data_IF_747194566457
#
_entry.id   IF_747194566457
#
_cell.length_a   1.000
_cell.length_b   1.000
_cell.length_c   1.000
_cell.angle_alpha   90.00
_cell.angle_beta   90.00
_cell.angle_gamma   90.00
#
_symmetry.space_group_name_H-M   'P 1'
#
loop_
_entity.id
_entity.type
_entity.pdbx_description
1 polymer ?
#
# COMPACT_ATOMS: atom_id res chain seq x y z
N UNK A 1 -26.20 36.65 27.52
CA UNK A 1 -25.99 35.27 26.87
C UNK A 1 -24.68 35.14 26.89
N UNK A 2 -23.96 36.01 27.71
CA UNK A 2 -22.39 35.23 27.56
C UNK A 2 -22.49 34.26 28.83
N UNK A 3 -22.89 34.53 29.95
CA UNK A 3 -23.50 33.62 30.89
C UNK A 3 -23.95 32.55 30.62
N UNK A 4 -24.56 31.94 29.18
CA UNK A 4 -25.28 30.60 28.79
C UNK A 4 -24.00 30.12 28.20
N UNK A 5 -23.29 30.65 27.65
CA UNK A 5 -22.32 29.90 26.79
C UNK A 5 -21.31 29.18 27.53
N UNK A 6 -20.88 29.86 28.57
CA UNK A 6 -20.25 29.55 30.12
C UNK A 6 -20.53 28.26 30.51
N UNK A 7 -22.06 28.05 30.85
CA UNK A 7 -22.70 27.14 31.16
C UNK A 7 -22.77 25.95 30.35
N UNK A 8 -22.30 26.11 28.54
CA UNK A 8 -22.47 25.20 27.85
C UNK A 8 -20.76 24.41 27.65
N UNK A 9 -19.91 25.27 28.29
CA UNK A 9 -18.28 24.92 28.06
C UNK A 9 -18.22 24.09 29.29
N UNK A 10 -19.29 24.07 30.51
CA UNK A 10 -18.69 23.03 31.67
C UNK A 10 -19.50 22.03 31.38
N UNK A 11 -20.41 21.40 30.33
CA UNK A 11 -21.49 20.50 30.16
C UNK A 11 -21.07 19.91 29.03
N UNK A 12 -19.71 19.96 28.76
CA UNK A 12 -19.37 18.69 27.62
C UNK A 12 -18.69 18.14 28.25
N UNK A 13 -18.53 17.89 29.25
CA UNK A 13 -17.75 16.57 29.92
C UNK A 13 -18.77 15.34 30.88
N UNK A 14 -20.03 15.78 30.85
CA UNK A 14 -20.68 14.50 31.11
C UNK A 14 -20.65 13.71 30.02
N UNK A 15 -19.65 12.49 30.20
CA UNK A 15 -19.98 11.39 29.71
C UNK A 15 -20.83 10.09 29.78
N UNK A 16 -22.71 10.79 29.17
CA UNK A 16 -23.82 10.49 29.62
C UNK A 16 -23.87 9.38 27.85
N UNK A 17 -23.14 8.63 27.27
CA UNK A 17 -23.43 8.11 26.58
C UNK A 17 -23.27 6.52 27.29
N UNK A 18 -24.06 5.46 27.49
CA UNK A 18 -23.77 4.18 27.62
C UNK A 18 -22.36 3.96 27.32
N UNK A 19 -21.72 3.82 28.82
CA UNK A 19 -20.15 2.74 28.31
C UNK A 19 -20.51 1.68 27.17
N UNK A 20 -19.49 1.44 26.27
CA UNK A 20 -19.71 0.44 25.53
C UNK A 20 -19.71 -0.84 26.38
N UNK A 21 -19.18 -1.00 27.17
CA UNK A 21 -19.33 -2.49 28.03
C UNK A 21 -20.80 -2.50 28.52
N UNK A 22 -21.54 -1.56 28.65
CA UNK A 22 -22.96 -1.84 28.67
C UNK A 22 -24.23 -2.80 27.40
N UNK A 23 -23.20 -2.23 26.23
CA UNK A 23 -23.89 -2.86 25.21
C UNK A 23 -23.93 -4.69 25.36
N UNK A 24 -25.00 -4.73 24.69
CA UNK A 24 -25.32 -6.15 24.71
C UNK A 24 -24.04 -6.81 23.82
N UNK A 25 -24.01 -8.32 24.04
CA UNK A 25 -22.86 -8.70 23.21
C UNK A 25 -22.88 -8.66 21.39
N UNK A 26 -24.18 -9.27 21.56
CA UNK A 26 -24.40 -9.51 20.01
C UNK A 26 -23.93 -7.34 19.39
N UNK A 27 -24.47 -6.76 20.07
CA UNK A 27 -24.09 -5.34 19.80
C UNK A 27 -22.98 -5.00 19.92
N UNK A 28 -22.03 -5.50 20.60
CA UNK A 28 -20.62 -4.97 20.35
C UNK A 28 -19.39 -6.01 19.48
N UNK A 29 -20.43 -7.59 19.59
CA UNK A 29 -19.80 -8.11 18.10
C UNK A 29 -19.90 -7.68 16.88
N UNK A 30 -21.17 -6.93 16.75
CA UNK A 30 -21.57 -5.90 15.55
C UNK A 30 -20.86 -4.56 15.27
N UNK A 31 -20.23 -3.83 16.24
CA UNK A 31 -19.42 -3.09 16.46
C UNK A 31 -17.50 -3.89 15.94
N UNK A 32 -17.56 -4.51 16.49
CA UNK A 32 -16.47 -5.32 15.95
C UNK A 32 -16.26 -5.90 14.48
N UNK A 33 -17.54 -6.27 13.77
CA UNK A 33 -17.32 -6.68 12.66
C UNK A 33 -17.17 -5.54 12.02
N UNK A 34 -17.30 -4.18 11.85
CA UNK A 34 -17.23 -2.94 11.67
C UNK A 34 -15.76 -3.00 11.16
N UNK A 35 -15.09 -3.13 12.62
CA UNK A 35 -13.60 -3.26 12.57
C UNK A 35 -12.85 -3.47 11.50
N UNK A 36 -12.43 -2.96 10.29
CA UNK A 36 -11.71 -3.42 9.08
C UNK A 36 -10.19 -3.46 9.63
N UNK A 37 -9.54 -3.22 10.03
CA UNK A 37 -8.55 -3.43 10.63
C UNK A 37 -7.64 -4.35 11.62
N UNK A 38 -7.00 -5.18 11.62
CA UNK A 38 -6.67 -6.68 12.58
C UNK A 38 -6.17 -5.48 13.91
N UNK A 39 -5.42 -4.98 13.63
CA UNK A 39 -5.04 -4.46 14.96
C UNK A 39 -5.76 -3.16 15.82
N UNK A 40 -7.09 -2.60 15.38
CA UNK A 40 -7.76 -2.45 15.92
C UNK A 40 -8.64 -3.34 16.93
N UNK A 41 -9.04 -4.65 15.98
CA UNK A 41 -9.38 -5.69 16.92
C UNK A 41 -8.61 -6.36 17.96
N UNK A 42 -7.22 -6.44 18.15
CA UNK A 42 -6.66 -6.72 18.59
C UNK A 42 -6.48 -5.60 20.24
N UNK A 43 -6.11 -4.29 19.49
CA UNK A 43 -6.36 -3.42 20.68
C UNK A 43 -7.21 -3.54 21.68
N UNK A 44 -8.41 -3.46 21.24
CA UNK A 44 -10.36 -3.96 21.52
C UNK A 44 -10.21 -4.79 22.49
N UNK A 45 -9.49 -6.09 22.00
CA UNK A 45 -9.59 -7.45 22.58
C UNK A 45 -8.00 -7.21 23.95
N UNK A 46 -7.49 -6.52 24.10
CA UNK A 46 -6.65 -6.46 25.28
C UNK A 46 -7.26 -5.26 26.53
N UNK A 47 -8.00 -4.30 26.08
CA UNK A 47 -9.03 -3.63 27.08
C UNK A 47 -9.58 -4.32 28.00
N UNK A 48 -10.30 -4.94 27.96
CA UNK A 48 -10.84 -5.89 29.44
C UNK A 48 -11.13 -7.54 28.70
N UNK A 49 -11.48 -8.33 30.05
CA UNK A 49 -12.06 -9.69 29.36
C UNK A 49 -12.75 -10.39 28.77
N UNK A 50 -13.85 -9.26 28.72
CA UNK A 50 -15.46 -9.33 28.25
C UNK A 50 -14.73 -9.16 26.74
N UNK A 51 -14.18 -7.87 25.84
CA UNK A 51 -14.35 -7.54 24.92
C UNK A 51 -12.98 -8.34 24.44
N UNK A 52 -11.86 -9.22 24.96
CA UNK A 52 -11.29 -10.44 24.83
C UNK A 52 -11.57 -11.15 24.42
N UNK A 53 -12.98 -11.96 25.02
CA UNK A 53 -13.62 -13.25 24.31
C UNK A 53 -14.34 -12.72 23.39
N UNK A 54 -15.03 -11.11 23.01
CA UNK A 54 -16.16 -11.34 22.08
C UNK A 54 -14.87 -11.05 20.85
N UNK A 55 -13.64 -10.05 20.88
CA UNK A 55 -13.06 -10.01 20.05
C UNK A 55 -12.07 -11.90 19.05
N UNK A 56 -12.05 -12.50 20.22
CA UNK A 56 -11.56 -14.07 20.38
C UNK A 56 -12.07 -14.94 18.65
N UNK A 57 -13.93 -13.93 18.76
CA UNK A 57 -14.42 -14.84 17.56
C UNK A 57 -13.47 -15.54 16.46
N UNK A 58 -13.84 -16.76 16.12
CA UNK A 58 -13.65 -17.01 14.82
C UNK A 58 -14.36 -16.71 13.32
N UNK A 59 -15.31 -16.47 13.64
CA UNK A 59 -16.31 -15.66 12.52
C UNK A 59 -15.53 -14.33 12.35
N UNK A 60 -15.66 -13.81 13.01
CA UNK A 60 -14.88 -12.50 13.21
C UNK A 60 -13.63 -12.09 12.26
N UNK A 61 -12.22 -13.02 13.03
CA UNK A 61 -11.36 -13.04 12.42
C UNK A 61 -11.44 -13.66 10.96
N UNK A 62 -12.11 -14.51 10.64
CA UNK A 62 -12.40 -14.62 8.94
C UNK A 62 -12.85 -13.88 7.98
N UNK A 63 -13.79 -13.05 8.90
CA UNK A 63 -14.42 -11.73 8.00
C UNK A 63 -13.45 -10.64 7.63
N UNK A 64 -12.69 -10.26 8.67
CA UNK A 64 -11.18 -9.04 8.77
C UNK A 64 -10.45 -10.01 7.88
N UNK A 65 -9.82 -11.41 8.04
CA UNK A 65 -8.97 -11.47 7.00
C UNK A 65 -9.65 -11.42 5.64
N UNK A 66 -10.88 -12.02 5.31
CA UNK A 66 -11.48 -11.83 3.87
C UNK A 66 -11.22 -10.40 3.46
N UNK A 67 -12.08 -9.61 4.52
CA UNK A 67 -11.57 -7.91 3.99
C UNK A 67 -9.97 -7.38 3.83
N UNK A 68 -9.23 -7.98 4.77
CA UNK A 68 -7.88 -7.22 4.70
C UNK A 68 -6.49 -7.62 3.52
N UNK A 69 -7.34 -9.38 3.03
CA UNK A 69 -6.40 -9.73 2.23
C UNK A 69 -6.79 -10.05 0.46
N UNK A 70 -8.41 -9.09 0.68
CA UNK A 70 -8.84 -8.91 -0.76
C UNK A 70 -8.43 -8.60 -1.63
N UNK A 71 -8.36 -9.06 -2.92
CA UNK A 71 -7.63 -9.55 -4.04
C UNK A 71 -6.21 -9.67 -4.06
N UNK A 72 -5.43 -9.95 -2.79
CA UNK A 72 -4.24 -10.42 -2.92
C UNK A 72 -3.99 -11.88 -2.44
N UNK A 73 -4.74 -12.78 -2.44
CA UNK A 73 -4.92 -14.18 -2.02
C UNK A 73 -3.73 -14.72 -2.54
N UNK A 74 -3.76 -14.82 -4.28
CA UNK A 74 -2.89 -15.41 -5.07
C UNK A 74 -1.25 -15.02 -4.32
N UNK A 75 -1.09 -13.69 -3.79
CA UNK A 75 0.17 -13.39 -3.17
C UNK A 75 0.55 -14.04 -1.92
N UNK A 76 -0.17 -14.51 -1.30
CA UNK A 76 0.10 -14.85 0.58
C UNK A 76 0.24 -16.81 0.04
N UNK A 77 1.50 -16.81 0.06
CA UNK A 77 2.55 -17.77 0.31
C UNK A 77 2.76 -17.88 1.83
N UNK A 78 2.36 -18.97 2.37
CA UNK A 78 2.80 -19.40 3.69
C UNK A 78 3.61 -20.82 3.62
N UNK A 79 4.59 -20.70 4.70
CA UNK A 79 5.26 -22.38 4.42
C UNK A 79 4.25 -23.50 4.39
N UNK A 80 4.04 -23.83 4.06
CA UNK A 80 3.58 -25.48 3.91
C UNK A 80 3.53 -26.25 5.55
N UNK A 81 4.57 -26.14 6.39
CA UNK A 81 4.59 -26.95 7.43
C UNK A 81 3.95 -26.18 8.78
N UNK A 82 3.64 -24.67 8.29
CA UNK A 82 3.03 -24.11 9.76
C UNK A 82 1.76 -23.41 9.64
N UNK A 83 0.93 -23.58 8.27
CA UNK A 83 -0.51 -23.22 8.02
C UNK A 83 -1.74 -23.20 8.99
N UNK A 84 -1.68 -22.10 9.91
CA UNK A 84 -3.06 -22.85 10.97
C UNK A 84 -3.91 -22.80 10.52
N UNK A 85 -4.62 -23.40 10.94
CA UNK A 85 -6.65 -23.69 11.02
C UNK A 85 -7.36 -22.43 11.52
N UNK A 86 -6.76 -22.19 12.35
CA UNK A 86 -7.45 -20.77 13.72
C UNK A 86 -7.18 -19.50 12.58
N UNK A 87 -8.27 -18.87 12.36
CA UNK A 87 -7.89 -17.81 11.64
C UNK A 87 -7.46 -16.54 11.69
N UNK A 88 -7.61 -16.45 13.26
CA UNK A 88 -6.96 -15.54 14.39
C UNK A 88 -5.23 -15.99 13.81
N UNK A 89 -4.64 -17.10 14.31
CA UNK A 89 -3.46 -17.46 14.23
C UNK A 89 -3.35 -17.04 12.47
N UNK A 90 -3.95 -17.93 11.86
CA UNK A 90 -3.28 -17.35 10.18
C UNK A 90 -3.37 -16.12 9.53
N UNK A 91 -3.98 -15.10 10.12
CA UNK A 91 -4.13 -13.64 9.47
C UNK A 91 -2.61 -13.08 10.44
N UNK A 92 -2.58 -13.31 11.71
CA UNK A 92 -1.13 -12.94 12.64
C UNK A 92 0.20 -13.79 11.50
N UNK A 93 -0.10 -14.78 10.99
CA UNK A 93 1.36 -15.54 10.26
C UNK A 93 1.42 -14.94 9.51
N UNK A 94 0.33 -13.94 8.47
CA UNK A 94 0.53 -13.29 7.11
C UNK A 94 1.17 -12.01 7.85
N UNK A 95 0.87 -11.45 8.56
CA UNK A 95 1.06 -9.86 8.67
C UNK A 95 2.91 -9.73 9.66
N UNK A 96 3.06 -11.19 10.05
CA UNK A 96 4.18 -10.96 10.39
C UNK A 96 5.21 -11.48 9.38
N UNK A 97 5.02 -12.34 8.00
CA UNK A 97 5.80 -12.84 7.32
C UNK A 97 5.99 -11.84 6.12
N UNK A 98 4.99 -10.89 6.05
CA UNK A 98 5.20 -9.56 5.48
C UNK A 98 6.03 -8.66 6.42
N UNK A 99 6.57 -8.66 7.79
CA UNK A 99 6.97 -8.07 8.08
C UNK A 99 8.68 -8.23 8.10
N UNK A 100 9.05 -9.28 7.93
CA UNK A 100 10.28 -9.99 7.80
C UNK A 100 10.97 -10.10 7.02
N UNK A 101 10.22 -9.86 5.17
CA UNK A 101 11.30 -9.71 3.91
C UNK A 101 11.58 -8.40 3.95
N UNK A 102 11.51 -7.14 4.92
CA UNK A 102 11.71 -6.10 4.78
C UNK A 102 13.23 -5.21 5.53
N UNK A 103 14.29 -5.05 5.19
CA UNK A 103 15.62 -4.78 5.26
C UNK A 103 15.11 -2.96 5.83
N UNK A 104 15.10 -2.86 6.84
CA UNK A 104 15.11 -1.43 7.46
C UNK A 104 16.07 -0.67 7.11
N UNK A 105 15.70 0.20 6.02
CA UNK A 105 17.23 1.14 5.99
C UNK A 105 18.01 1.72 6.87
N UNK A 106 17.36 3.15 7.84
CA UNK A 106 17.87 3.61 8.74
C UNK A 106 17.27 3.76 10.17
N UNK A 107 17.73 3.70 11.15
CA UNK A 107 16.90 3.95 12.20
C UNK A 107 16.89 5.34 12.85
N UNK A 108 18.19 5.73 12.79
CA UNK A 108 18.29 7.60 13.24
C UNK A 108 18.92 8.20 12.26
N UNK A 109 18.77 9.42 11.79
CA UNK A 109 19.63 10.72 10.88
C UNK A 109 19.85 11.52 12.11
N UNK A 110 21.12 12.10 12.02
CA UNK A 110 21.87 13.12 12.68
C UNK A 110 22.04 14.40 11.82
N UNK A 111 21.76 15.46 11.99
CA UNK A 111 21.66 16.91 10.72
C UNK A 111 23.30 17.51 11.92
N UNK A 112 24.22 17.84 11.46
CA UNK A 112 24.75 18.88 11.89
C UNK A 112 24.48 20.46 12.87
N UNK A 113 23.23 20.61 12.45
CA UNK A 113 22.93 21.63 13.40
C UNK A 113 22.48 20.92 14.60
N UNK A 114 22.82 19.43 15.01
CA UNK A 114 22.16 19.29 16.27
C UNK A 114 20.51 18.58 15.88
N UNK A 115 19.50 18.95 14.75
CA UNK A 115 18.32 18.14 14.93
C UNK A 115 18.68 16.32 14.85
N UNK A 116 17.54 15.84 15.08
CA UNK A 116 18.20 14.31 15.07
C UNK A 116 16.16 13.72 14.86
N UNK A 117 16.15 13.04 13.66
CA UNK A 117 15.25 11.88 12.95
C UNK A 117 15.53 10.33 13.37
N UNK A 118 14.61 10.59 14.60
CA UNK A 118 14.77 8.82 15.25
C UNK A 118 13.31 8.12 14.84
N UNK A 119 13.31 6.76 13.50
CA UNK A 119 12.49 6.00 13.12
C UNK A 119 11.88 5.52 14.35
N UNK A 120 10.59 6.31 14.52
CA UNK A 120 9.55 5.03 15.25
C UNK A 120 9.01 3.42 15.08
N UNK A 121 9.52 3.20 15.59
CA UNK A 121 9.58 1.24 15.45
C UNK A 121 8.78 1.14 16.05
N UNK A 122 7.15 0.64 14.81
CA UNK A 122 5.74 0.47 15.24
C UNK A 122 6.04 -0.89 14.77
N UNK A 123 5.99 -2.08 15.40
CA UNK A 123 5.32 -3.27 14.58
C UNK A 123 3.91 -3.05 13.86
N UNK A 124 3.16 -2.63 14.37
CA UNK A 124 1.81 -2.49 13.22
C UNK A 124 1.98 -1.64 11.78
N UNK A 125 2.80 -0.72 11.65
CA UNK A 125 3.19 0.41 10.99
C UNK A 125 3.91 -0.80 9.86
N UNK A 126 5.00 -1.21 10.60
CA UNK A 126 5.73 -1.88 9.67
C UNK A 126 5.13 -3.36 8.92
N UNK A 127 4.13 -3.84 9.45
CA UNK A 127 3.25 -5.12 8.97
C UNK A 127 2.15 -4.51 7.82
N UNK A 128 1.97 -2.66 8.01
CA UNK A 128 0.70 -2.56 7.24
C UNK A 128 2.09 -2.16 5.78
N UNK A 129 2.69 -1.35 6.09
CA UNK A 129 3.52 -1.24 5.17
C UNK A 129 4.46 -2.29 4.37
N UNK A 130 4.60 -3.48 4.70
CA UNK A 130 4.84 -5.25 4.72
C UNK A 130 3.20 -5.16 3.63
N UNK A 131 2.69 -5.37 4.11
CA UNK A 131 1.40 -5.72 2.63
C UNK A 131 1.49 -4.75 1.77
N UNK A 132 0.98 -3.70 1.81
CA UNK A 132 1.48 -2.57 0.97
C UNK A 132 2.41 -3.28 0.05
N UNK A 133 3.72 -3.35 0.21
CA UNK A 133 4.94 -4.05 -0.27
C UNK A 133 4.74 -4.94 -1.02
N UNK A 134 4.28 -6.05 -0.59
CA UNK A 134 3.45 -7.03 -1.57
C UNK A 134 2.37 -7.37 -2.42
N UNK A 135 1.30 -6.07 -2.02
CA UNK A 135 0.50 -5.39 -3.31
C UNK A 135 0.97 -5.33 -4.26
N UNK A 136 2.09 -4.50 -4.10
CA UNK A 136 2.73 -4.14 -5.73
C UNK A 136 4.07 -4.83 -6.00
N UNK A 137 4.26 -5.74 -5.73
CA UNK A 137 4.83 -7.12 -6.09
C UNK A 137 4.88 -7.48 -7.61
N UNK A 138 3.61 -7.43 -8.11
CA UNK A 138 3.48 -7.58 -9.66
C UNK A 138 4.14 -6.99 -10.34
N UNK A 139 4.52 -5.71 -10.10
CA UNK A 139 5.04 -4.54 -10.84
C UNK A 139 6.61 -4.49 -10.60
N UNK A 140 6.79 -4.90 -9.74
CA UNK A 140 8.15 -5.11 -9.50
C UNK A 140 9.53 -6.51 -9.87
N UNK A 141 8.25 -7.17 -10.63
CA UNK A 141 8.81 -8.55 -10.82
C UNK A 141 8.81 -9.05 -12.56
N UNK A 142 8.00 -7.50 -13.25
CA UNK A 142 7.83 -7.34 -14.54
C UNK A 142 9.30 -7.39 -15.16
N UNK A 143 9.87 -8.19 -15.97
CA UNK A 143 10.82 -8.74 -16.40
C UNK A 143 10.84 -7.21 -18.08
N UNK A 144 11.40 -6.25 -17.81
CA UNK A 144 12.30 -5.39 -18.91
C UNK A 144 13.73 -5.40 -19.09
N UNK A 145 14.35 -5.34 -20.43
CA UNK A 145 15.22 -5.18 -20.58
C UNK A 145 15.95 -4.15 -20.47
N UNK A 146 15.74 -2.91 -19.95
CA UNK A 146 15.75 -1.58 -19.86
C UNK A 146 15.61 -1.15 -18.25
N UNK A 147 15.28 -1.99 -16.99
CA UNK A 147 15.06 -2.19 -16.09
C UNK A 147 15.67 -3.24 -15.11
N UNK A 148 16.83 -2.73 -14.39
CA UNK A 148 17.33 -4.25 -13.90
C UNK A 148 16.85 -4.23 -12.41
N UNK A 149 16.14 -3.34 -11.75
CA UNK A 149 15.97 -3.88 -10.57
C UNK A 149 14.27 -2.75 -10.44
N UNK A 150 13.50 -2.83 -10.11
CA UNK A 150 12.67 -2.14 -10.04
C UNK A 150 12.01 -2.68 -8.51
N UNK A 151 11.75 -1.56 -7.53
CA UNK A 151 10.70 -1.86 -6.10
C UNK A 151 9.97 -0.35 -5.96
N UNK A 152 8.90 -0.02 -5.84
CA UNK A 152 7.75 0.31 -6.07
C UNK A 152 7.42 1.10 -4.42
N UNK A 153 7.68 0.10 -3.46
CA UNK A 153 7.45 -0.04 -2.11
C UNK A 153 9.02 -0.18 -1.81
N UNK A 154 10.57 0.98 -1.93
CA UNK A 154 11.19 0.47 -0.89
C UNK A 154 11.67 0.38 0.31
N UNK A 155 10.94 1.72 0.75
CA UNK A 155 11.11 1.43 1.94
C UNK A 155 9.88 2.79 2.64
N UNK A 156 9.66 2.66 3.97
CA UNK A 156 8.46 3.95 4.03
C UNK A 156 8.83 4.07 5.82
N UNK A 157 8.91 5.30 6.23
CA UNK A 157 9.74 5.53 7.38
C UNK A 157 9.06 6.13 8.17
N UNK A 158 8.35 6.61 9.01
CA UNK A 158 7.95 7.36 10.50
C UNK A 158 9.50 7.99 11.22
N UNK A 159 8.95 8.90 11.56
CA UNK A 159 10.73 9.88 12.17
C UNK A 159 9.93 10.58 13.11
N UNK A 160 10.39 10.62 14.08
CA UNK A 160 10.26 11.96 15.56
C UNK A 160 11.55 12.60 14.97
N UNK A 161 10.86 13.73 15.11
CA UNK A 161 12.17 14.80 15.23
C UNK A 161 12.54 15.50 16.60
N UNK A 162 13.31 15.19 16.88
CA UNK A 162 14.25 15.92 18.19
C UNK A 162 15.08 16.87 17.75
N UNK A 163 15.19 18.27 18.80
CA UNK A 163 15.34 19.38 18.34
C UNK A 163 15.18 19.88 17.60
N UNK A 164 14.09 20.34 16.38
CA UNK A 164 13.88 20.66 15.66
C UNK A 164 14.69 22.31 15.30
N UNK A 165 15.47 21.83 14.62
CA UNK A 165 16.29 23.55 14.48
C UNK A 165 16.05 23.75 12.54
N UNK A 166 15.26 23.19 11.92
CA UNK A 166 14.92 23.44 9.92
C UNK A 166 13.66 24.14 10.41
N UNK A 167 13.28 25.21 9.55
CA UNK A 167 12.21 25.71 9.53
C UNK A 167 11.82 25.22 7.94
N UNK A 168 10.49 24.19 7.74
CA UNK A 168 10.48 23.96 6.59
C UNK A 168 8.92 24.46 5.94
N UNK A 169 8.42 25.50 6.51
CA UNK A 169 7.15 25.96 5.84
C UNK A 169 7.28 27.26 5.54
N UNK A 170 8.89 27.86 5.23
CA UNK A 170 8.97 29.22 4.68
C UNK A 170 8.77 29.13 2.97
N UNK A 171 8.50 29.94 1.88
CA UNK A 171 8.26 30.33 0.90
C UNK A 171 10.01 30.08 0.29
N UNK A 172 11.33 30.16 1.01
CA UNK A 172 12.70 29.84 0.57
C UNK A 172 13.01 28.99 1.54
N UNK A 173 12.86 28.19 2.51
CA UNK A 173 13.42 27.74 3.44
C UNK A 173 14.73 27.77 3.40
N UNK A 174 15.96 28.84 4.49
CA UNK A 174 16.96 28.44 3.98
C UNK A 174 18.13 27.11 4.65
N UNK A 175 17.66 26.47 4.14
CA UNK A 175 18.40 25.06 4.48
C UNK A 175 19.92 25.19 4.05
N UNK A 176 20.40 25.55 5.09
CA UNK A 176 22.05 26.07 4.74
C UNK A 176 22.43 24.84 3.86
N UNK A 177 23.99 24.78 3.35
CA UNK A 177 24.30 23.61 2.42
C UNK A 177 25.06 22.34 3.30
N UNK A 178 25.22 22.13 4.58
CA UNK A 178 25.19 21.03 4.94
C UNK A 178 24.14 20.34 5.27
N UNK A 179 22.53 20.77 5.61
CA UNK A 179 21.62 20.46 5.73
C UNK A 179 21.13 19.72 4.41
N UNK A 180 21.02 20.44 3.61
CA UNK A 180 20.82 19.93 1.86
C UNK A 180 21.41 18.94 1.51
N UNK A 181 23.27 19.14 1.75
CA UNK A 181 23.83 17.57 1.58
C UNK A 181 23.56 16.31 2.77
N UNK A 182 22.72 16.37 3.93
CA UNK A 182 22.67 15.41 4.30
C UNK A 182 20.62 15.11 4.13
N UNK A 183 20.56 16.03 3.65
CA UNK A 183 19.23 15.42 2.88
C UNK A 183 18.97 14.48 1.50
N UNK A 184 19.83 14.90 1.09
CA UNK A 184 20.47 14.59 -0.29
C UNK A 184 20.98 12.92 0.16
N UNK A 185 21.56 12.91 0.73
CA UNK A 185 22.69 11.56 1.24
C UNK A 185 21.35 10.50 2.08
N UNK A 186 20.26 11.17 2.75
CA UNK A 186 19.04 10.58 3.25
C UNK A 186 18.43 9.76 2.04
N UNK A 187 18.14 10.63 1.04
CA UNK A 187 17.49 10.17 0.08
C UNK A 187 18.13 9.24 -0.56
N UNK A 188 19.23 8.96 -0.60
CA UNK A 188 20.38 8.06 -1.41
C UNK A 188 20.85 8.85 -2.95
N UNK A 189 20.65 9.79 -2.84
CA UNK A 189 20.45 10.48 -4.39
C UNK A 189 21.93 10.82 -4.74
N UNK A 190 23.02 10.87 -4.70
CA UNK A 190 23.70 10.76 -5.42
C UNK A 190 24.83 9.42 -5.57
N UNK A 191 24.36 8.13 -4.89
CA UNK A 191 24.21 6.90 -4.91
C UNK A 191 23.69 6.21 -5.88
N UNK A 192 22.72 6.92 -5.91
CA UNK A 192 21.81 6.12 -7.56
C UNK A 192 21.74 7.21 -8.76
N UNK A 193 22.13 8.47 -8.69
CA UNK A 193 22.47 9.28 -9.76
C UNK A 193 23.49 8.67 -10.48
N UNK A 194 23.23 7.49 -11.84
CA UNK A 194 23.74 7.64 -13.04
C UNK A 194 24.92 8.66 -13.85
N UNK A 195 24.08 9.70 -13.74
CA UNK A 195 24.80 10.68 -14.33
C UNK A 195 26.16 11.26 -13.18
N UNK A 196 26.11 10.46 -11.95
CA UNK A 196 27.28 10.87 -10.98
C UNK A 196 28.25 9.93 -11.87
N UNK A 197 28.56 8.95 -12.50
CA UNK A 197 29.78 8.33 -13.14
C UNK A 197 30.16 8.99 -14.28
N UNK A 198 29.82 10.07 -14.73
CA UNK A 198 30.10 11.11 -15.96
C UNK A 198 30.23 12.74 -14.87
N UNK A 199 29.55 12.79 -14.30
CA UNK A 199 29.66 14.44 -13.59
C UNK A 199 30.18 13.75 -11.86
N UNK A 200 31.01 13.28 -11.48
CA UNK A 200 31.19 12.67 -9.86
C UNK A 200 31.02 14.26 -8.91
N UNK A 201 30.72 15.41 -9.25
CA UNK A 201 30.80 16.10 -8.36
C UNK A 201 29.35 17.09 -8.63
N UNK A 202 28.05 16.63 -8.59
CA UNK A 202 26.92 17.18 -8.98
C UNK A 202 26.73 17.71 -7.55
N UNK A 203 26.43 19.11 -7.35
CA UNK A 203 26.30 19.87 -6.52
C UNK A 203 24.75 19.24 -5.33
N UNK A 204 24.80 18.84 -4.51
CA UNK A 204 23.28 18.16 -3.53
C UNK A 204 22.44 18.57 -3.66
N UNK A 205 22.33 20.71 -3.78
CA UNK A 205 20.88 21.52 -4.02
C UNK A 205 20.42 20.74 -5.15
N UNK A 206 20.89 20.44 -6.36
CA UNK A 206 20.12 20.05 -7.66
C UNK A 206 19.66 18.94 -7.58
N UNK A 207 19.85 17.93 -5.91
CA UNK A 207 18.89 16.88 -5.40
C UNK A 207 17.47 17.01 -4.92
N UNK A 208 18.02 18.05 -4.11
CA UNK A 208 17.18 18.44 -3.11
C UNK A 208 15.91 19.68 -3.36
N UNK A 209 14.95 20.00 -3.36
CA UNK A 209 13.63 20.87 -3.93
C UNK A 209 12.58 20.27 -2.94
N UNK A 210 11.95 21.51 -2.40
CA UNK A 210 10.77 21.38 -1.92
C UNK A 210 9.60 21.84 -2.72
N UNK A 211 8.40 20.88 -2.74
CA UNK A 211 7.63 20.95 -3.77
C UNK A 211 6.64 22.01 -3.41
N UNK A 212 6.31 21.99 -1.98
CA UNK A 212 4.90 22.98 -1.41
C UNK A 212 5.21 22.37 -0.08
N UNK A 213 4.03 23.17 0.66
CA UNK A 213 3.46 23.08 2.20
C UNK A 213 2.20 23.52 2.14
N UNK A 214 1.30 22.22 2.92
CA UNK A 214 0.11 22.33 2.89
C UNK A 214 -0.50 22.05 4.19
N UNK A 215 -1.60 22.38 4.66
CA UNK A 215 -2.21 22.11 5.93
C UNK A 215 -3.25 21.16 5.78
N UNK A 216 -4.07 21.07 4.56
CA UNK A 216 -5.57 19.82 4.52
C UNK A 216 -4.76 19.08 3.45
N UNK A 217 -4.54 19.25 2.39
CA UNK A 217 -4.02 18.59 1.00
C UNK A 217 -2.89 17.78 1.12
N UNK A 218 -2.08 17.41 1.76
CA UNK A 218 -0.86 17.67 1.79
C UNK A 218 -0.80 15.62 1.28
N UNK A 219 -2.16 14.93 2.08
CA UNK A 219 -2.68 13.58 1.52
C UNK A 219 -2.70 13.62 -0.09
N UNK A 220 -2.91 14.00 -0.42
CA UNK A 220 -2.96 13.95 -2.19
C UNK A 220 -1.42 13.93 -2.54
N UNK A 221 -0.83 14.79 -2.68
CA UNK A 221 0.81 14.42 -2.42
C UNK A 221 1.30 13.27 -2.06
N UNK A 222 0.86 12.45 -1.39
CA UNK A 222 1.15 11.46 -0.28
C UNK A 222 0.41 9.86 -1.31
N UNK A 223 -0.71 10.62 -2.11
CA UNK A 223 -1.34 9.33 -2.46
C UNK A 223 -2.17 10.07 -3.82
N UNK A 224 -1.30 10.55 -4.68
CA UNK A 224 -1.91 10.77 -6.05
C UNK A 224 -2.55 10.30 -7.15
N UNK A 225 -3.84 10.35 -6.62
CA UNK A 225 -4.95 9.94 -8.03
C UNK A 225 -4.51 10.76 -9.48
N UNK A 226 -4.93 9.59 -10.39
CA UNK A 226 -4.58 9.34 -11.44
C UNK A 226 -6.07 9.24 -12.68
N UNK A 227 -6.28 9.16 -14.21
CA UNK A 227 -7.31 9.07 -14.84
C UNK A 227 -7.50 7.25 -14.66
N UNK A 228 -5.87 6.67 -14.68
CA UNK A 228 -6.12 5.69 -14.53
C UNK A 228 -5.93 4.44 -13.03
N UNK A 229 -6.59 5.18 -11.88
CA UNK A 229 -6.36 5.00 -10.61
C UNK A 229 -5.02 6.14 -9.77
N UNK A 230 -4.89 5.44 -8.60
CA UNK A 230 -3.17 5.88 -7.93
C UNK A 230 -2.26 5.29 -8.20
N UNK A 231 -1.51 5.46 -9.31
CA UNK A 231 -0.55 4.62 -9.73
C UNK A 231 0.80 4.06 -8.76
N UNK A 232 1.08 4.26 -7.55
CA UNK A 232 1.73 4.29 -6.68
C UNK A 232 1.68 5.44 -5.29
N UNK A 233 2.32 4.33 -3.75
CA UNK A 233 2.11 5.73 -3.27
C UNK A 233 3.67 5.96 -3.42
N UNK A 234 3.27 7.27 -3.30
CA UNK A 234 4.00 8.64 -2.45
C UNK A 234 4.59 9.63 -3.46
N UNK A 235 4.84 9.22 -4.90
CA UNK A 235 5.76 10.06 -5.22
C UNK A 235 5.80 10.17 -7.31
N UNK A 236 4.58 9.28 -7.59
CA UNK A 236 4.40 9.57 -8.99
C UNK A 236 3.26 10.64 -9.60
N UNK A 237 3.50 11.57 -10.17
CA UNK A 237 2.45 12.19 -11.12
C UNK A 237 2.06 11.64 -12.38
N UNK A 238 0.50 11.16 -12.46
CA UNK A 238 0.03 10.12 -13.63
C UNK A 238 0.11 11.10 -14.57
N UNK A 239 0.52 12.39 -14.87
CA UNK A 239 0.32 12.87 -16.11
C UNK A 239 1.37 13.62 -17.01
N UNK A 240 2.83 12.56 -16.98
CA UNK A 240 3.73 12.54 -17.56
C UNK A 240 2.77 11.75 -19.14
N UNK A 241 3.14 12.75 -19.97
CA UNK A 241 2.81 12.28 -21.54
C UNK A 241 3.24 11.35 -22.07
N UNK A 242 2.28 9.83 -22.38
CA UNK A 242 2.95 8.20 -22.80
C UNK A 242 2.31 7.26 -21.38
N UNK A 243 1.51 7.93 -20.54
CA UNK A 243 1.27 6.87 -19.38
C UNK A 243 -0.13 6.29 -20.10
N UNK A 244 -0.59 6.31 -21.08
CA UNK A 244 -1.62 5.74 -21.80
C UNK A 244 -2.17 4.44 -22.04
N UNK A 245 -1.15 3.54 -21.58
CA UNK A 245 -1.25 1.96 -21.32
C UNK A 245 -1.38 1.40 -20.06
N UNK A 246 -2.21 0.36 -20.01
CA UNK A 246 -2.48 -0.41 -18.88
C UNK A 246 -1.00 -1.12 -18.20
N UNK A 247 -0.94 -1.11 -16.85
CA UNK A 247 0.49 -1.39 -15.69
C UNK A 247 0.41 -2.57 -14.84
N UNK A 248 -0.67 -2.84 -14.95
CA UNK A 248 -1.36 -4.12 -13.68
C UNK A 248 -0.86 -5.73 -14.69
N UNK A 249 -1.30 -5.43 -15.96
CA UNK A 249 -0.89 -6.31 -16.86
C UNK A 249 -1.41 -7.77 -16.27
N UNK A 250 -0.50 -8.61 -16.54
CA UNK A 250 -1.00 -9.97 -16.26
C UNK A 250 -1.49 -10.09 -14.53
N UNK A 251 -0.65 -9.56 -13.45
CA UNK A 251 -0.54 -9.24 -12.38
C UNK A 251 -2.28 -9.05 -11.77
N UNK A 252 -2.83 -7.65 -12.74
CA UNK A 252 -3.82 -7.20 -12.45
C UNK A 252 -5.14 -8.10 -12.89
N UNK A 253 -4.60 -8.90 -13.75
CA UNK A 253 -5.87 -10.14 -14.31
C UNK A 253 -6.19 -11.23 -13.43
N UNK A 254 -4.45 -11.51 -12.08
CA UNK A 254 -4.84 -12.36 -11.58
C UNK A 254 -5.13 -11.96 -10.51
N UNK A 255 -4.47 -10.49 -9.56
CA UNK A 255 -6.00 -9.72 -9.26
C UNK A 255 -7.02 -9.75 -9.23
N UNK A 256 -7.98 -9.32 -10.40
CA UNK A 256 -8.83 -9.55 -10.24
C UNK A 256 -9.40 -11.20 -9.86
N UNK A 257 -8.88 -11.98 -10.99
CA UNK A 257 -9.34 -13.79 -10.73
C UNK A 257 -9.28 -14.25 -8.99
N UNK A 258 -8.42 -13.42 -8.38
CA UNK A 258 -8.22 -13.73 -7.06
C UNK A 258 -9.34 -13.22 -5.96
N UNK A 259 -9.88 -11.48 -6.56
CA UNK A 259 -11.18 -11.13 -6.03
C UNK A 259 -12.52 -12.19 -6.13
N UNK A 260 -12.89 -12.50 -7.39
CA UNK A 260 -14.28 -13.41 -8.21
C UNK A 260 -13.82 -14.82 -7.75
N UNK A 261 -12.65 -15.19 -7.80
CA UNK A 261 -12.59 -16.80 -7.13
C UNK A 261 -12.87 -16.44 -4.83
N UNK A 262 -12.56 -15.68 -4.67
CA UNK A 262 -12.79 -14.88 -3.32
C UNK A 262 -14.56 -14.97 -3.15
N UNK A 263 -15.00 -14.37 -3.95
CA UNK A 263 -16.67 -14.29 -3.70
C UNK A 263 -17.29 -15.22 -3.52
N UNK A 264 -16.71 -16.66 -4.42
CA UNK A 264 -17.30 -18.02 -4.31
C UNK A 264 -16.83 -18.69 -3.16
N UNK A 265 -15.91 -18.32 -2.95
CA UNK A 265 -14.95 -19.66 -1.61
C UNK A 265 -15.11 -19.16 0.03
N UNK A 266 -15.43 -17.20 0.11
CA UNK A 266 -15.75 -16.58 0.84
C UNK A 266 -16.80 -17.50 2.14
N UNK A 267 -17.95 -17.85 1.15
CA UNK A 267 -19.32 -18.72 2.47
C UNK A 267 -18.69 -19.91 2.60
N UNK A 268 -18.08 -20.17 2.61
CA UNK A 268 -17.37 -22.16 2.85
C UNK A 268 -16.90 -21.78 4.08
N UNK A 269 -15.51 -20.79 3.99
CA UNK A 269 -14.45 -20.24 4.88
C UNK A 269 -15.63 -19.25 6.20
N UNK A 270 -16.79 -18.85 5.92
CA UNK A 270 -17.81 -18.02 6.83
C UNK A 270 -18.65 -19.29 7.45
N UNK A 271 -18.96 -20.46 7.16
CA UNK A 271 -19.57 -21.31 7.36
C UNK A 271 -18.94 -22.49 8.10
N UNK A 272 -17.42 -22.08 8.18
CA UNK A 272 -16.62 -23.55 8.55
C UNK A 272 -16.80 -24.72 7.70
N UNK A 273 -16.81 -24.50 6.53
CA UNK A 273 -17.04 -25.51 5.69
C UNK A 273 -15.30 -25.87 5.32
N UNK A 274 -14.82 -24.85 5.30
CA UNK A 274 -13.28 -25.01 4.64
C UNK A 274 -12.35 -23.85 5.12
N UNK A 275 -11.32 -24.00 5.99
CA UNK A 275 -10.42 -23.19 6.40
C UNK A 275 -9.60 -22.14 5.34
N UNK A 276 -9.19 -20.71 5.94
CA UNK A 276 -8.94 -19.98 5.58
C UNK A 276 -7.61 -20.21 4.40
N UNK A 277 -6.47 -21.10 5.00
CA UNK A 277 -5.47 -21.66 4.54
C UNK A 277 -5.69 -22.69 3.17
N UNK A 278 -6.66 -23.30 3.26
CA UNK A 278 -7.24 -23.82 2.07
C UNK A 278 -7.59 -23.06 0.92
N UNK A 279 -8.37 -22.23 1.29
CA UNK A 279 -9.28 -20.82 0.58
C UNK A 279 -7.78 -20.38 -0.22
N UNK A 280 -6.74 -19.95 0.88
CA UNK A 280 -6.01 -19.21 0.37
C UNK A 280 -4.86 -19.96 -1.01
N UNK A 281 -4.99 -20.97 -0.45
CA UNK A 281 -3.93 -22.33 -1.68
C UNK A 281 -4.86 -21.86 -2.71
N UNK A 282 -6.07 -22.38 -2.86
CA UNK A 282 -6.88 -23.34 -3.71
C UNK A 282 -6.96 -22.06 -4.81
N UNK A 283 -6.93 -20.68 -4.38
CA UNK A 283 -6.91 -19.45 -5.22
C UNK A 283 -5.67 -19.03 -5.23
N UNK A 284 -4.60 -19.27 -5.07
CA UNK A 284 -3.30 -19.09 -5.21
C UNK A 284 -3.18 -20.10 -6.45
N UNK A 285 -3.43 -21.77 -6.37
CA UNK A 285 -3.24 -22.61 -7.45
C UNK A 285 -3.63 -22.28 -8.67
N UNK A 286 -5.04 -21.61 -8.45
CA UNK A 286 -5.81 -21.68 -9.39
C UNK A 286 -5.35 -20.27 -10.20
N UNK A 287 -5.07 -19.43 -9.42
CA UNK A 287 -4.10 -17.76 -10.58
C UNK A 287 -2.95 -18.55 -11.22
N UNK A 288 -1.90 -19.28 -10.24
CA UNK A 288 -0.67 -20.24 -11.01
C UNK A 288 -1.25 -20.59 -12.55
N UNK A 289 -2.20 -21.46 -12.30
CA UNK A 289 -2.83 -22.76 -13.19
C UNK A 289 -2.93 -21.55 -14.15
N UNK A 290 -3.53 -20.55 -14.22
CA UNK A 290 -4.33 -19.70 -15.20
C UNK A 290 -2.92 -18.95 -16.06
N UNK A 291 -2.44 -18.29 -15.34
CA UNK A 291 -0.82 -17.69 -15.57
C UNK A 291 -0.15 -18.48 -16.56
N UNK A 292 -0.03 -19.88 -16.50
CA UNK A 292 0.77 -20.83 -17.46
C UNK A 292 -0.23 -21.36 -18.31
N UNK A 293 -1.62 -21.71 -18.27
CA UNK A 293 -2.61 -21.23 -19.50
C UNK A 293 -2.68 -20.13 -20.41
N UNK A 294 -2.44 -18.92 -19.64
CA UNK A 294 -2.43 -17.61 -20.54
C UNK A 294 -0.92 -17.22 -21.12
N UNK A 295 0.25 -17.87 -20.43
CA UNK A 295 1.69 -17.22 -21.01
C UNK A 295 1.90 -17.70 -22.53
N UNK A 296 1.38 -18.97 -23.17
CA UNK A 296 1.63 -18.90 -24.27
C UNK A 296 0.87 -17.55 -25.48
N UNK A 297 -0.18 -17.16 -25.21
CA UNK A 297 -0.83 -16.58 -25.77
C UNK A 297 -0.13 -14.96 -25.54
N UNK A 298 0.50 -14.70 -24.86
CA UNK A 298 1.17 -13.92 -24.00
C UNK A 298 2.12 -12.99 -24.99
N UNK A 299 2.96 -14.50 -25.34
CA UNK A 299 4.28 -14.63 -26.02
C UNK A 299 3.76 -14.09 -27.68
N UNK A 300 2.94 -14.06 -28.18
CA UNK A 300 2.56 -13.45 -29.93
C UNK A 300 2.46 -12.19 -29.39
N UNK A 301 1.87 -11.46 -28.42
CA UNK A 301 0.98 -10.06 -28.36
C UNK A 301 2.18 -9.31 -27.86
N UNK A 302 3.49 -9.98 -27.36
CA UNK A 302 4.95 -9.02 -26.68
C UNK A 302 5.95 -8.99 -27.56
N UNK A 303 5.57 -9.77 -28.91
CA UNK A 303 6.50 -9.28 -29.86
C UNK A 303 5.94 -8.56 -30.99
N UNK A 304 5.25 -7.83 -30.75
CA UNK A 304 4.22 -6.54 -31.42
C UNK A 304 4.43 -5.54 -30.49
N UNK A 305 4.50 -5.58 -29.09
CA UNK A 305 4.93 -4.02 -28.35
C UNK A 305 4.93 -4.60 -26.53
N UNK A 306 5.74 -3.95 -25.77
CA UNK A 306 5.06 -3.94 -24.62
C UNK A 306 3.71 -3.40 -24.03
N UNK A 307 3.09 -4.42 -23.45
CA UNK A 307 1.52 -3.37 -23.59
C UNK A 307 0.37 -3.56 -24.48
N UNK A 308 0.32 -4.55 -24.51
CA UNK A 308 -1.91 -4.60 -25.05
C UNK A 308 -2.39 -4.71 -24.24
N UNK A 309 -3.48 -4.37 -23.43
CA UNK A 309 -4.39 -4.03 -22.73
C UNK A 309 -5.03 -5.37 -22.05
N UNK A 310 -4.57 -5.51 -20.82
CA UNK A 310 -4.94 -7.23 -20.88
C UNK A 310 -6.51 -7.37 -20.34
N UNK A 311 -6.95 -6.07 -20.04
CA UNK A 311 -8.50 -5.72 -19.88
C UNK A 311 -9.30 -5.87 -21.15
N UNK A 312 -8.59 -5.81 -22.18
CA UNK A 312 -9.77 -6.07 -23.48
C UNK A 312 -9.43 -7.88 -23.80
N UNK A 313 -8.20 -8.30 -23.06
CA UNK A 313 -8.31 -9.83 -23.08
C UNK A 313 -9.10 -11.00 -21.71
N UNK A 314 -9.46 -9.97 -20.99
CA UNK A 314 -10.22 -10.26 -19.71
C UNK A 314 -11.19 -10.28 -20.69
N UNK A 315 -12.17 -9.24 -21.29
CA UNK A 315 -13.83 -8.61 -22.06
C UNK A 315 -13.32 -9.86 -23.44
N UNK A 316 -12.52 -10.53 -24.03
CA UNK A 316 -12.52 -11.17 -24.95
C UNK A 316 -12.42 -12.73 -24.74
N UNK A 317 -11.88 -13.05 -23.45
CA UNK A 317 -12.27 -13.90 -22.99
C UNK A 317 -13.46 -14.45 -22.33
N UNK A 318 -14.11 -13.38 -21.60
CA UNK A 318 -16.05 -13.65 -21.51
C UNK A 318 -16.12 -13.62 -22.43
N UNK A 319 -16.35 -13.43 -23.56
CA UNK A 319 -17.72 -12.86 -25.01
C UNK A 319 -17.36 -14.10 -25.54
N UNK A 320 -15.72 -14.07 -25.97
CA UNK A 320 -15.62 -14.64 -27.39
C UNK A 320 -15.06 -16.16 -27.17
N UNK A 321 -14.77 -15.89 -25.59
CA UNK A 321 -14.00 -17.33 -25.08
C UNK A 321 -12.34 -17.71 -25.81
N UNK A 322 -11.93 -16.53 -26.00
CA UNK A 322 -10.66 -16.87 -26.60
C UNK A 322 -10.01 -15.95 -25.58
N UNK A 323 -8.43 -16.31 -25.67
CA UNK A 323 -7.91 -17.58 -25.43
C UNK A 323 -8.82 -18.56 -25.14
N UNK A 324 -9.12 -19.86 -25.58
CA UNK A 324 -9.73 -21.21 -24.76
C UNK A 324 -8.54 -21.42 -23.81
N UNK A 325 -9.09 -21.17 -22.49
CA UNK A 325 -8.69 -21.85 -21.26
C UNK A 325 -9.06 -22.93 -20.64
N UNK A 326 -9.25 -24.07 -21.30
CA UNK A 326 -9.71 -25.41 -21.24
C UNK A 326 -8.69 -25.98 -20.26
N UNK A 327 -7.75 -25.49 -20.25
CA UNK A 327 -6.61 -25.96 -19.23
C UNK A 327 -6.21 -25.46 -18.03
N UNK A 328 -6.96 -24.30 -18.07
CA UNK A 328 -7.18 -23.73 -16.41
C UNK A 328 -8.55 -24.36 -15.88
N UNK A 329 -9.44 -25.08 -16.55
CA UNK A 329 -10.98 -25.56 -16.28
C UNK A 329 -10.61 -26.26 -15.45
N UNK A 330 -9.09 -27.47 -15.88
CA UNK A 330 -9.16 -28.73 -14.75
C UNK A 330 -8.96 -28.32 -13.12
N UNK A 331 -8.20 -27.09 -13.17
CA UNK A 331 -8.03 -26.44 -11.63
C UNK A 331 -9.77 -26.17 -11.70
N UNK A 332 -10.12 -25.68 -11.89
CA UNK A 332 -11.55 -24.53 -11.39
C UNK A 332 -13.07 -25.58 -11.32
N UNK A 333 -12.49 -26.65 -11.67
CA UNK A 333 -13.60 -28.41 -11.40
C UNK A 333 -13.54 -28.60 -9.95
N UNK A 334 -12.13 -28.66 -9.69
CA UNK A 334 -11.93 -28.58 -8.41
C UNK A 334 -12.83 -27.85 -7.16
N UNK A 335 -13.06 -27.01 -8.05
CA UNK A 335 -13.44 -25.70 -7.15
C UNK A 335 -15.48 -26.03 -7.30
N UNK A 336 -15.82 -26.49 -8.60
CA UNK A 336 -17.28 -26.79 -8.97
C UNK A 336 -17.51 -25.06 -9.93
N UNK A 337 -16.57 -24.37 -10.21
CA UNK A 337 -16.60 -23.47 -10.91
C UNK A 337 -16.53 -23.46 -12.15
N UNK A 338 -17.20 -22.53 -13.58
CA UNK A 338 -16.73 -22.21 -14.68
C UNK A 338 -15.75 -21.30 -14.87
N UNK A 339 -14.44 -21.73 -15.83
CA UNK A 339 -13.83 -20.50 -16.03
C UNK A 339 -14.38 -19.21 -17.05
N UNK A 340 -15.33 -19.60 -18.21
CA UNK A 340 -16.47 -18.27 -18.45
C UNK A 340 -16.89 -17.85 -17.67
N UNK A 341 -17.55 -18.43 -16.33
CA UNK A 341 -18.24 -17.33 -15.45
C UNK A 341 -17.22 -16.99 -14.67
N UNK A 342 -16.18 -17.27 -14.24
CA UNK A 342 -15.07 -16.63 -13.88
C UNK A 342 -14.32 -15.08 -14.47
N UNK A 343 -14.55 -15.50 -15.68
CA UNK A 343 -14.19 -14.34 -16.58
C UNK A 343 -15.48 -13.82 -16.95
N UNK A 344 -16.73 -13.66 -17.02
CA UNK A 344 -17.75 -12.53 -16.87
C UNK A 344 -17.74 -11.87 -16.16
N UNK A 345 -17.44 -12.32 -14.69
CA UNK A 345 -17.82 -11.63 -13.20
C UNK A 345 -16.35 -10.89 -13.27
N UNK A 346 -15.18 -11.18 -14.05
CA UNK A 346 -13.90 -10.87 -14.23
C UNK A 346 -13.80 -9.26 -15.07
N UNK A 347 -15.20 -9.40 -16.19
CA UNK A 347 -15.75 -8.12 -17.21
C UNK A 347 -16.16 -7.89 -16.52
N UNK A 348 -17.63 -7.95 -15.81
CA UNK A 348 -18.21 -7.06 -14.89
C UNK A 348 -17.83 -6.38 -13.75
N UNK A 349 -16.42 -6.38 -13.30
CA UNK A 349 -15.70 -5.94 -11.84
C UNK A 349 -14.87 -4.68 -13.21
N UNK A 350 -14.72 -5.02 -13.95
CA UNK A 350 -13.69 -4.07 -14.99
C UNK A 350 -14.69 -3.58 -15.72
N UNK A 351 -15.82 -3.50 -16.20
CA UNK A 351 -16.71 -2.38 -16.61
C UNK A 351 -16.89 -1.67 -15.60
N UNK A 352 -17.64 -1.77 -14.66
CA UNK A 352 -17.45 -0.94 -12.92
C UNK A 352 -16.82 -0.10 -12.80
N UNK A 353 -15.18 -0.84 -13.01
CA UNK A 353 -13.98 0.31 -12.45
C UNK A 353 -13.57 0.94 -13.15
N UNK A 354 -13.66 0.91 -15.08
CA UNK A 354 -13.24 1.04 -15.89
C UNK A 354 -11.88 0.61 -16.71
N UNK A 355 -10.73 0.46 -15.56
CA UNK A 355 -10.15 0.35 -16.02
C UNK A 355 -9.30 -1.08 -15.19
N UNK A 356 -8.17 -2.00 -15.38
CA UNK A 356 -7.32 -2.80 -14.94
C UNK A 356 -6.90 -2.13 -14.04
N UNK A 357 -6.26 -1.21 -13.94
CA UNK A 357 -5.49 -0.17 -13.19
C UNK A 357 -6.23 0.42 -12.11
N UNK A 358 -7.15 0.45 -12.17
CA UNK A 358 -8.51 1.36 -11.82
C UNK A 358 -8.91 0.01 -10.40
N UNK A 359 -9.14 -0.69 -10.82
CA UNK A 359 -9.37 -1.94 -9.57
C UNK A 359 -8.28 -2.58 -9.06
N UNK A 360 -7.01 -2.58 -9.70
CA UNK A 360 -6.25 -3.05 -9.17
C UNK A 360 -5.81 -2.33 -7.64
N UNK A 361 -5.77 -1.03 -8.23
CA UNK A 361 -5.47 0.29 -7.26
C UNK A 361 -6.72 -0.07 -6.06
N UNK A 362 -8.16 -0.06 -6.82
CA UNK A 362 -9.40 -0.24 -5.16
C UNK A 362 -8.55 -0.84 -4.48
N UNK A 363 -7.89 -2.20 -4.87
CA UNK A 363 -7.72 -3.32 -4.19
C UNK A 363 -6.83 -3.32 -3.08
N UNK A 364 -5.89 -1.86 -3.07
CA UNK A 364 -4.58 -1.58 -2.95
C UNK A 364 -4.72 -0.23 -1.76
N UNK A 365 -6.17 0.44 -2.22
CA UNK A 365 -6.39 1.61 -1.28
C UNK A 365 -6.97 1.17 0.31
N UNK A 366 -7.23 -0.09 0.54
CA UNK A 366 -7.38 -0.42 1.85
C UNK A 366 -6.20 -0.04 2.44
N UNK A 367 -4.51 -0.34 2.23
CA UNK A 367 -3.63 -0.37 3.06
C UNK A 367 -3.12 1.10 3.18
N UNK A 368 -3.24 1.66 2.49
CA UNK A 368 -2.84 3.55 1.88
C UNK A 368 -3.88 3.82 3.19
N UNK A 369 -5.03 3.75 3.18
CA UNK A 369 -6.06 4.45 4.28
C UNK A 369 -5.40 4.03 5.53
N UNK A 370 -5.27 2.75 5.68
CA UNK A 370 -4.67 2.35 7.04
C UNK A 370 -3.66 2.71 7.67
N UNK A 371 -2.66 2.99 6.59
CA UNK A 371 -1.29 3.62 7.06
C UNK A 371 -1.73 5.21 7.29
N UNK A 372 -2.52 6.01 6.62
CA UNK A 372 -2.48 7.12 7.13
C UNK A 372 -2.87 7.60 7.67
N UNK A 373 -3.72 7.03 8.66
CA UNK A 373 -4.04 7.17 10.16
C UNK A 373 -2.68 7.08 11.00
N UNK A 374 -2.10 5.99 11.02
CA UNK A 374 -0.55 6.22 11.62
C UNK A 374 0.49 7.14 11.16
N UNK A 375 0.33 7.83 10.04
CA UNK A 375 1.03 8.59 9.47
C UNK A 375 0.72 10.65 9.64
N UNK A 376 -0.73 9.97 9.88
CA UNK A 376 -0.73 11.66 10.64
C UNK A 376 -0.64 11.58 11.89
N UNK A 377 -0.74 10.48 12.65
CA UNK A 377 -0.36 10.81 14.49
C UNK A 377 0.84 11.08 14.50
N UNK A 378 1.75 11.40 13.50
CA UNK A 378 3.36 11.85 13.53
C UNK A 378 3.19 12.98 12.92
N UNK A 379 2.64 13.65 12.06
CA UNK A 379 3.14 14.69 11.02
C UNK A 379 1.73 15.57 11.89
N UNK A 380 0.96 14.94 11.97
CA UNK A 380 -0.19 16.17 12.63
C UNK A 380 -0.07 16.27 14.43
N UNK A 381 1.06 17.59 14.48
CA UNK A 381 0.95 17.50 16.16
C UNK A 381 0.34 18.35 16.75
N UNK A 382 -0.36 18.01 17.25
CA UNK A 382 -1.74 18.30 18.76
C UNK A 382 -1.11 19.24 18.93
N UNK A 383 0.22 19.92 18.76
CA UNK A 383 1.11 20.75 20.24
C UNK A 383 0.40 22.06 19.04
N UNK A 384 0.28 22.50 17.80
CA UNK A 384 -0.18 23.33 17.00
C UNK A 384 -1.41 23.62 16.68
N UNK A 385 -2.22 24.71 16.79
CA UNK A 385 -3.54 25.14 16.04
C UNK A 385 -4.09 24.68 14.28
N UNK A 386 -2.50 24.90 13.47
CA UNK A 386 -2.64 24.29 12.39
C UNK A 386 -1.27 23.49 11.58
N UNK A 387 -1.37 22.56 11.99
CA UNK A 387 -0.49 21.33 11.20
C UNK A 387 0.05 21.74 10.21
N UNK A 388 0.94 22.10 9.61
CA UNK A 388 1.52 22.11 8.15
C UNK A 388 2.08 21.13 7.59
N UNK A 389 2.07 20.93 6.77
CA UNK A 389 3.10 19.23 6.14
C UNK A 389 4.17 19.70 4.78
N UNK A 390 5.15 20.01 5.26
CA UNK A 390 6.19 20.76 4.05
C UNK A 390 6.56 19.01 3.20
N UNK A 391 6.27 18.93 1.93
CA UNK A 391 7.13 18.07 1.13
C UNK A 391 8.60 18.13 0.36
N UNK A 392 8.71 18.00 0.61
CA UNK A 392 10.47 17.68 0.33
C UNK A 392 11.31 16.56 -0.65
N UNK A 393 12.07 16.64 -1.79
CA UNK A 393 12.15 15.66 -2.23
C UNK A 393 13.61 15.66 -2.35
N UNK A 394 14.07 14.47 -2.10
CA UNK A 394 15.58 14.11 -1.39
C UNK A 394 16.19 13.56 -3.12
N UNK A 395 15.35 13.89 -3.72
CA UNK A 395 16.31 13.22 -5.00
C UNK A 395 15.97 13.98 -6.56
N UNK A 396 16.80 14.11 -7.29
CA UNK A 396 16.52 14.55 -8.81
C UNK A 396 15.78 13.65 -9.39
N UNK A 397 14.78 12.87 -9.37
CA UNK A 397 13.93 11.74 -9.83
C UNK A 397 12.74 12.32 -10.92
N UNK A 398 12.82 12.08 -12.16
CA UNK A 398 11.80 12.44 -12.90
C UNK A 398 10.35 12.31 -12.48
N UNK A 399 10.11 10.71 -11.95
CA UNK A 399 8.86 10.64 -11.27
C UNK A 399 8.52 11.56 -10.03
N UNK A 400 9.33 12.14 -9.44
CA UNK A 400 9.35 13.37 -8.27
C UNK A 400 9.02 14.24 -8.48
N UNK A 401 8.64 14.59 -10.26
CA UNK A 401 9.25 16.35 -10.33
C UNK A 401 10.15 16.71 -10.23
N UNK A 402 11.01 16.33 -10.06
CA UNK A 402 12.91 16.36 -10.63
C UNK A 402 12.98 16.08 -12.44
N UNK A 403 14.08 16.84 -12.80
CA UNK A 403 14.48 16.24 -14.25
C UNK A 403 15.84 15.46 -14.69
N UNK A 404 15.71 14.23 -13.56
CA UNK A 404 17.07 13.02 -13.59
C UNK A 404 16.09 12.08 -14.28
N UNK A 405 16.17 11.81 -15.32
CA UNK A 405 15.57 10.85 -16.06
C UNK A 405 16.44 9.35 -15.61
N UNK A 406 17.36 9.51 -14.97
CA UNK A 406 18.93 8.78 -14.71
C UNK A 406 19.35 8.44 -13.27
N UNK A 407 17.85 8.56 -12.48
CA UNK A 407 18.38 8.89 -11.13
C UNK A 407 17.30 7.51 -11.32
N UNK A 408 18.12 6.28 -10.10
CA UNK A 408 17.68 4.83 -10.09
C UNK A 408 17.10 5.12 -8.33
N UNK A 409 17.11 6.21 -7.75
CA UNK A 409 16.12 6.29 -6.35
C UNK A 409 15.43 7.56 -6.27
N UNK A 410 14.07 7.27 -6.53
CA UNK A 410 12.95 8.45 -6.05
C UNK A 410 12.55 8.29 -4.21
N UNK A 411 13.05 9.84 -4.21
CA UNK A 411 12.41 9.83 -2.52
C UNK A 411 12.13 11.42 -2.08
N UNK A 412 11.09 11.08 -1.09
CA UNK A 412 10.87 12.11 -0.81
C UNK A 412 10.36 12.57 0.86
N UNK A 413 10.47 13.30 1.62
CA UNK A 413 10.09 13.47 3.18
C UNK A 413 9.01 14.39 3.30
N UNK A 414 8.21 13.69 4.02
CA UNK A 414 6.96 14.68 4.82
C UNK A 414 7.34 15.60 5.62
N UNK A 415 7.49 16.74 5.93
CA UNK A 415 8.38 17.20 7.24
C UNK A 415 6.90 18.24 7.93
N UNK A 416 6.86 17.88 8.79
CA UNK A 416 5.98 18.73 10.20
C UNK A 416 6.65 19.30 11.23
N UNK A 417 5.99 19.98 12.14
CA UNK A 417 7.12 20.49 13.04
C UNK A 417 7.41 19.39 14.31
N UNK A 418 6.42 18.51 14.50
CA UNK A 418 6.94 16.99 15.28
C UNK A 418 7.79 16.10 14.23
N UNK A 419 7.02 15.65 13.44
CA UNK A 419 7.74 14.34 13.01
C UNK A 419 7.80 14.35 10.91
N UNK A 420 8.54 13.48 10.41
CA UNK A 420 8.81 13.37 9.46
C UNK A 420 8.45 11.83 9.06
N UNK A 421 7.53 11.82 7.42
CA UNK A 421 7.25 10.60 6.94
C UNK A 421 8.79 10.63 5.54
N UNK A 422 9.14 9.34 5.40
CA UNK A 422 10.14 9.63 4.50
C UNK A 422 9.58 8.63 3.66
N UNK A 423 9.87 8.26 2.34
CA UNK A 423 9.21 7.19 1.46
C UNK A 423 10.52 7.04 0.36
N UNK A 424 10.72 5.68 -0.45
CA UNK A 424 11.63 5.43 -0.85
C UNK A 424 11.16 4.36 -2.20
N UNK A 425 11.00 4.98 -3.13
CA UNK A 425 11.02 3.48 -4.65
C UNK A 425 12.75 4.10 -5.39
N UNK A 426 12.42 2.57 -5.82
CA UNK A 426 13.48 1.76 -6.29
C UNK A 426 13.16 2.37 -8.10
N UNK A 427 13.85 2.51 -8.86
CA UNK A 427 13.35 2.98 -10.31
C UNK A 427 14.65 2.55 -10.98
N UNK A 428 14.89 1.61 -11.01
CA UNK A 428 15.98 0.65 -11.79
C UNK A 428 16.02 0.94 -13.52
N UNK A 429 16.44 2.43 -14.00
CA UNK A 429 16.39 2.35 -15.06
C UNK A 429 18.03 2.00 -15.89
N UNK A 430 18.13 1.06 -16.53
CA UNK A 430 19.20 0.75 -17.19
C UNK A 430 19.43 1.37 -18.20
N UNK A 431 20.33 2.13 -17.71
CA UNK A 431 21.09 2.83 -19.49
C UNK A 431 21.95 1.95 -20.18
N UNK A 432 21.48 2.20 -21.45
CA UNK A 432 22.20 1.86 -22.31
C UNK A 432 23.53 2.64 -22.73
#
# INVERSE_FOLDING_TARGET
EEATLHRMEDGCFADDGPSLLCLPDLALHTVCLQLLDPFDVLSLGCTCRRLHQLTASKSLWTRLALAWCRGMWHRLSLPSDCEPEDPKQWLLLVLHLCTEERRLTLKHWRFKNGETWERIQRTRFECKVGMLSRAYKDIDERVSPFVLLRRWVYDIALYKRQNPAMQFSGEQPDLGQDNVSELAALGRARQSDLRGRKQPNVHPRFYVSRAGTSASDWTEDLFPSGPAGSICPILVCPFQPGYSFEWSGVGGLLTCVSHVLEQHLARACLDGRTTLARMASNIRLACESLEKAFFPYLRGAYDLGPAGPIGHAIISMAEDGWPDLAAWQVQLDTLGLNWREVMAECAELLRKHGTLDAFVDEARIRWRRSLLADIETVLQCTCCDSPTVTRINLTDSDAIGGDNPRQDMAAAAFVSCSGVLVTWQLLGRASY
#
